data_IF_936368905732
#
_entry.id   IF_936368905732
#
_cell.length_a   1.000
_cell.length_b   1.000
_cell.length_c   1.000
_cell.angle_alpha   90.00
_cell.angle_beta   90.00
_cell.angle_gamma   90.00
#
_symmetry.space_group_name_H-M   'P 1'
#
loop_
_entity.id
_entity.type
_entity.pdbx_description
1 polymer ?
#
# COMPACT_ATOMS: atom_id res chain seq x y z
N UNK A 1 11.43 28.81 10.68
CA UNK A 1 10.63 27.99 9.60
C UNK A 1 11.71 26.62 9.59
N UNK A 2 10.79 25.63 10.15
CA UNK A 2 11.11 25.12 10.48
C UNK A 2 10.15 23.28 10.58
N UNK A 3 9.27 22.83 9.54
CA UNK A 3 8.95 21.52 10.10
C UNK A 3 9.48 20.75 9.92
N UNK A 4 9.97 19.64 10.85
CA UNK A 4 10.67 18.58 11.45
C UNK A 4 9.88 17.66 10.97
N UNK A 5 10.51 16.67 9.77
CA UNK A 5 10.28 15.31 9.55
C UNK A 5 8.99 14.97 10.06
N UNK A 6 7.81 15.43 9.45
CA UNK A 6 6.58 14.21 9.51
C UNK A 6 6.46 13.29 9.20
N UNK A 7 6.93 11.98 10.01
CA UNK A 7 6.84 10.72 8.96
C UNK A 7 5.78 10.57 7.90
N UNK A 8 6.08 10.60 6.94
CA UNK A 8 4.71 10.22 5.74
C UNK A 8 3.68 9.20 5.78
N UNK A 9 2.50 9.47 6.09
CA UNK A 9 1.47 8.46 6.40
C UNK A 9 1.86 7.47 5.19
N UNK A 10 1.43 6.42 5.52
CA UNK A 10 1.21 5.57 5.22
C UNK A 10 0.53 5.56 3.78
N UNK A 11 -0.76 6.44 3.53
CA UNK A 11 -1.62 6.96 2.43
C UNK A 11 -0.79 7.25 1.81
N UNK A 12 0.56 8.17 1.91
CA UNK A 12 1.18 8.79 1.02
C UNK A 12 1.78 8.29 0.57
N UNK A 13 2.44 7.02 1.11
CA UNK A 13 3.67 6.30 0.65
C UNK A 13 3.02 5.25 -0.51
N UNK A 14 1.84 4.71 -0.18
CA UNK A 14 1.05 4.24 -1.50
C UNK A 14 0.67 5.08 -2.29
N UNK A 15 0.01 6.51 -2.17
CA UNK A 15 -0.30 7.27 -3.35
C UNK A 15 1.26 7.44 -4.46
N UNK A 16 2.18 7.55 -3.65
CA UNK A 16 4.05 7.80 -4.21
C UNK A 16 3.83 6.14 -4.77
N UNK A 17 3.69 5.10 -4.31
CA UNK A 17 4.18 3.96 -5.11
C UNK A 17 2.97 3.75 -6.31
N UNK A 18 1.87 3.90 -6.28
CA UNK A 18 0.65 4.24 -7.20
C UNK A 18 1.45 5.16 -8.49
N UNK A 19 1.76 6.47 -8.15
CA UNK A 19 2.38 7.35 -9.23
C UNK A 19 3.64 6.81 -9.68
N UNK A 20 4.52 6.29 -9.18
CA UNK A 20 6.02 5.35 -9.78
C UNK A 20 5.86 4.01 -10.51
N UNK A 21 4.52 3.53 -10.42
CA UNK A 21 3.66 2.30 -11.06
C UNK A 21 3.03 2.62 -12.21
N UNK A 22 2.08 4.23 -12.50
CA UNK A 22 1.60 4.74 -13.34
C UNK A 22 0.12 4.44 -12.70
N UNK A 23 -0.55 3.70 -11.72
CA UNK A 23 -1.53 3.26 -11.65
C UNK A 23 -2.49 4.70 -10.93
N UNK A 24 -3.60 4.66 -11.27
CA UNK A 24 -4.27 5.19 -10.82
C UNK A 24 -5.75 4.74 -9.72
N UNK A 25 -5.98 5.97 -8.83
CA UNK A 25 -7.19 5.39 -8.11
C UNK A 25 -8.10 4.76 -8.21
N UNK A 26 -8.79 4.90 -9.80
CA UNK A 26 -10.08 4.30 -9.68
C UNK A 26 -9.51 2.68 -10.26
N UNK A 27 -8.29 2.34 -10.43
CA UNK A 27 -7.94 1.02 -10.50
C UNK A 27 -7.46 0.19 -9.61
N UNK A 28 -7.49 0.80 -7.94
CA UNK A 28 -6.82 0.08 -7.41
C UNK A 28 -8.28 -0.01 -6.40
N UNK A 29 -9.14 0.91 -6.69
CA UNK A 29 -10.27 1.15 -6.07
C UNK A 29 -10.85 -0.32 -7.07
N UNK A 30 -10.80 -0.61 -8.38
CA UNK A 30 -11.52 -1.68 -8.91
C UNK A 30 -10.81 -3.26 -8.66
N UNK A 31 -9.88 -2.77 -8.34
CA UNK A 31 -8.73 -4.08 -7.65
C UNK A 31 -8.72 -4.03 -6.64
N UNK A 32 -9.45 -3.78 -5.46
CA UNK A 32 -9.77 -4.10 -4.03
C UNK A 32 -11.08 -4.30 -4.36
N UNK A 33 -12.02 -4.36 -5.30
CA UNK A 33 -13.48 -4.26 -5.40
C UNK A 33 -14.39 -3.49 -4.32
N UNK A 34 -13.99 -2.31 -4.27
CA UNK A 34 -14.23 -1.52 -3.61
C UNK A 34 -14.91 0.35 -4.14
N UNK A 35 -15.96 0.74 -3.69
CA UNK A 35 -16.52 2.54 -4.63
C UNK A 35 -15.01 3.30 -4.23
N UNK A 36 -14.47 4.15 -5.37
CA UNK A 36 -13.81 5.03 -4.98
C UNK A 36 -13.87 6.03 -3.96
N UNK A 37 -15.20 6.10 -3.21
CA UNK A 37 -15.57 6.77 -2.00
C UNK A 37 -14.89 5.72 -0.96
N UNK A 38 -15.20 4.31 -0.99
CA UNK A 38 -14.84 3.64 -0.31
C UNK A 38 -12.97 3.92 0.46
N UNK A 39 -12.51 3.71 -0.95
CA UNK A 39 -11.15 4.22 -0.91
C UNK A 39 -10.88 5.63 -0.20
N UNK A 40 -11.03 6.38 -0.74
CA UNK A 40 -11.42 7.99 -0.28
C UNK A 40 -11.47 7.82 1.44
N UNK A 41 -12.54 6.96 1.65
CA UNK A 41 -12.82 6.75 3.63
C UNK A 41 -11.54 6.12 4.20
N UNK A 42 -11.20 5.18 3.01
CA UNK A 42 -9.81 4.37 4.04
C UNK A 42 -8.10 4.90 3.55
N UNK A 43 -8.35 6.10 2.50
CA UNK A 43 -7.32 6.79 2.61
C UNK A 43 -6.96 7.70 4.16
N UNK A 44 -8.26 8.15 3.86
CA UNK A 44 -8.59 9.50 5.13
C UNK A 44 -8.01 8.78 6.77
N UNK A 45 -9.03 7.65 6.94
CA UNK A 45 -8.56 6.74 7.76
C UNK A 45 -7.09 6.33 8.06
N UNK A 46 -6.38 6.15 6.96
CA UNK A 46 -5.10 5.73 7.42
C UNK A 46 -5.09 4.16 7.70
N UNK A 47 -6.56 3.48 8.02
CA UNK A 47 -5.83 2.09 8.34
C UNK A 47 -5.88 1.07 7.19
N UNK A 48 -4.78 0.60 7.27
CA UNK A 48 -5.02 -0.61 6.39
C UNK A 48 -4.72 -2.21 6.99
N UNK A 49 -5.19 -3.30 6.20
CA UNK A 49 -4.75 -4.39 6.65
C UNK A 49 -3.17 -4.32 6.14
N UNK A 50 -2.98 -5.33 6.58
CA UNK A 50 -1.61 -6.16 6.26
C UNK A 50 -1.87 -6.72 4.49
N UNK A 51 -2.97 -7.42 4.82
CA UNK A 51 -3.53 -7.86 2.99
C UNK A 51 -3.65 -6.95 2.31
N UNK A 52 -4.32 -5.58 2.42
CA UNK A 52 -4.01 -4.21 1.52
C UNK A 52 -3.34 -3.72 1.15
N UNK A 53 -2.10 -3.86 1.86
CA UNK A 53 -0.76 -3.51 1.83
C UNK A 53 -0.25 -4.71 1.05
N UNK A 54 -0.19 -5.89 0.72
CA UNK A 54 0.06 -7.06 0.09
C UNK A 54 -0.54 -7.00 -1.19
N UNK A 55 -2.15 -6.54 -1.40
CA UNK A 55 -2.62 -6.24 -2.52
C UNK A 55 -2.15 -4.86 -3.46
N UNK A 56 -2.13 -4.20 -2.64
CA UNK A 56 -1.71 -2.69 -3.28
C UNK A 56 -0.12 -3.01 -4.09
N UNK A 57 0.83 -3.86 -3.44
CA UNK A 57 2.07 -3.72 -3.30
C UNK A 57 1.81 -4.65 -4.88
N UNK A 58 1.19 -5.76 -5.13
CA UNK A 58 0.61 -6.69 -6.23
C UNK A 58 0.28 -5.70 -7.19
N UNK A 59 -0.54 -5.09 -6.48
CA UNK A 59 -1.41 -4.05 -7.89
C UNK A 59 -0.39 -2.95 -8.61
N UNK A 60 0.40 -2.16 -7.53
CA UNK A 60 1.51 -1.67 -8.19
C UNK A 60 2.94 -2.30 -8.88
N UNK A 61 2.90 -3.33 -8.96
CA UNK A 61 3.86 -4.05 -8.85
C UNK A 61 4.99 -3.93 -8.37
N UNK A 62 5.11 -3.82 -7.14
CA UNK A 62 5.99 -3.27 -6.08
C UNK A 62 6.21 -4.97 -5.12
N UNK A 63 6.78 -4.88 -4.30
CA UNK A 63 7.27 -6.13 -3.46
C UNK A 63 7.36 -5.54 -2.03
N UNK A 64 6.23 -6.06 -1.16
CA UNK A 64 6.29 -5.56 0.41
C UNK A 64 7.13 -6.66 1.13
N UNK A 65 8.38 -5.83 1.68
CA UNK A 65 9.47 -6.73 1.51
C UNK A 65 9.79 -6.49 3.59
N UNK A 66 10.02 -6.91 4.42
CA UNK A 66 10.68 -6.78 5.42
C UNK A 66 12.31 -6.89 5.28
N UNK A 67 12.60 -5.30 5.08
CA UNK A 67 14.62 -5.68 5.45
C UNK A 67 14.83 -5.41 6.83
N UNK A 68 15.58 -6.26 6.87
CA UNK A 68 16.71 -6.39 8.00
C UNK A 68 18.12 -5.97 7.74
N UNK A 69 18.55 -5.44 9.09
CA UNK A 69 19.74 -4.94 9.13
C UNK A 69 21.31 -6.01 8.14
N UNK A 70 20.94 -6.99 8.39
CA UNK A 70 21.64 -8.27 7.84
C UNK A 70 21.41 -7.89 6.40
N UNK A 71 20.48 -7.54 5.39
CA UNK A 71 20.14 -7.25 4.30
C UNK A 71 19.60 -8.56 4.11
N UNK A 72 19.06 -9.33 4.81
CA UNK A 72 17.93 -10.41 4.93
C UNK A 72 16.37 -9.44 4.19
N UNK A 73 15.80 -10.44 3.44
CA UNK A 73 14.31 -9.90 2.85
C UNK A 73 13.57 -10.87 3.16
N UNK A 74 12.51 -10.08 3.70
CA UNK A 74 11.29 -11.42 4.12
C UNK A 74 9.76 -10.88 2.83
N UNK A 75 10.01 -11.47 2.09
CA UNK A 75 8.82 -10.63 0.87
C UNK A 75 7.17 -11.17 1.44
N UNK A 76 6.19 -10.43 1.19
CA UNK A 76 5.28 -10.82 1.22
C UNK A 76 4.18 -11.07 -0.04
N UNK A 77 3.57 -11.99 -0.83
CA UNK A 77 2.60 -11.92 -1.45
C UNK A 77 1.27 -12.40 -1.36
N UNK A 78 0.32 -12.25 -2.82
CA UNK A 78 -1.09 -13.18 -2.51
C UNK A 78 -1.15 -14.25 -2.03
N UNK A 79 -0.22 -14.88 -1.93
CA UNK A 79 -0.35 -16.55 -1.75
C UNK A 79 -0.09 -16.72 -0.65
N UNK A 80 0.38 -15.55 0.67
CA UNK A 80 0.51 -15.28 2.27
C UNK A 80 -0.35 -14.71 3.06
N UNK A 81 -1.57 -14.48 1.92
CA UNK A 81 -3.01 -14.06 2.50
C UNK A 81 -4.07 -15.22 2.84
N UNK A 82 -4.16 -15.60 3.88
CA UNK A 82 -5.05 -16.75 4.83
C UNK A 82 -6.31 -16.84 3.38
N UNK A 83 -6.16 -17.75 2.99
CA UNK A 83 -7.64 -18.11 2.37
C UNK A 83 -8.23 -18.78 3.54
N UNK A 84 -9.93 -17.98 3.91
CA UNK A 84 -10.23 -18.67 4.80
C UNK A 84 -11.68 -19.30 4.34
#
# INVERSE_FOLDING_TARGET
MQEGGKGMPITDKIKAAMAVSGKENKDLAQYLNITKQALSNKFNRGSYSVEDLIKIADFTGAMLNLEFEDRTKITFSLDDIRQQ
#
